data_IF_358936446757
#
_entry.id   IF_358936446757
#
_cell.length_a   1.000
_cell.length_b   1.000
_cell.length_c   1.000
_cell.angle_alpha   90.00
_cell.angle_beta   90.00
_cell.angle_gamma   90.00
#
_symmetry.space_group_name_H-M   'P 1'
#
loop_
_entity.id
_entity.type
_entity.pdbx_description
1 polymer ?
#
# COMPACT_ATOMS: atom_id res chain seq x y z
N UNK A 1 -10.68 26.15 1.85
CA UNK A 1 -10.07 25.50 2.19
C UNK A 1 -9.93 23.89 2.33
N UNK A 2 -9.48 22.98 1.33
CA UNK A 2 -10.10 21.75 0.97
C UNK A 2 -9.42 21.10 2.12
N UNK A 3 -9.94 20.10 3.79
CA UNK A 3 -8.74 19.36 4.55
C UNK A 3 -8.84 18.20 4.26
N UNK A 4 -7.62 17.71 4.30
CA UNK A 4 -7.19 16.38 4.43
C UNK A 4 -6.83 15.32 5.69
N UNK A 5 -7.43 14.21 6.19
CA UNK A 5 -7.01 13.89 6.64
C UNK A 5 -6.22 12.55 6.62
N UNK A 6 -5.17 11.73 6.92
CA UNK A 6 -4.27 10.68 6.40
C UNK A 6 -4.28 9.89 7.46
N UNK A 7 -4.58 9.05 7.67
CA UNK A 7 -4.03 7.99 8.55
C UNK A 7 -3.10 6.83 8.47
N UNK A 8 -2.26 7.23 9.15
CA UNK A 8 -1.05 6.24 8.69
C UNK A 8 0.25 6.96 7.86
N UNK A 9 -0.07 8.15 7.86
CA UNK A 9 1.05 9.01 7.64
C UNK A 9 2.68 8.76 7.37
N UNK A 10 2.96 7.68 8.32
CA UNK A 10 4.78 7.27 9.00
C UNK A 10 4.72 6.07 8.24
N UNK A 11 4.13 5.22 7.29
CA UNK A 11 4.17 4.61 6.58
C UNK A 11 4.64 4.85 5.22
N UNK A 12 4.61 3.27 4.73
CA UNK A 12 5.39 3.64 2.84
C UNK A 12 4.60 4.72 2.02
N UNK A 13 3.29 3.99 1.50
CA UNK A 13 2.23 4.49 1.03
C UNK A 13 2.08 6.58 1.99
N UNK A 14 1.89 6.12 3.08
CA UNK A 14 1.47 7.42 3.98
C UNK A 14 2.42 8.31 3.65
N UNK A 15 4.29 8.70 3.38
CA UNK A 15 4.81 9.11 2.91
C UNK A 15 4.97 9.63 1.67
N UNK A 16 4.69 8.91 1.13
CA UNK A 16 4.38 8.74 -0.46
C UNK A 16 3.48 10.31 -0.69
N UNK A 17 1.97 9.77 -0.44
CA UNK A 17 0.98 10.78 -0.39
C UNK A 17 1.41 11.80 0.52
N UNK A 18 2.12 12.01 1.46
CA UNK A 18 2.76 13.62 1.94
C UNK A 18 3.31 14.38 1.40
N UNK A 19 4.53 13.51 0.46
CA UNK A 19 5.11 14.57 -0.63
C UNK A 19 4.49 14.62 -1.46
N UNK A 20 3.56 14.29 -1.89
CA UNK A 20 2.44 14.35 -3.23
C UNK A 20 1.27 15.67 -2.72
N UNK A 21 1.00 15.51 -1.55
CA UNK A 21 0.03 16.47 -1.01
C UNK A 21 0.81 17.40 -0.45
N UNK A 22 2.32 18.02 -0.13
CA UNK A 22 2.73 19.22 -0.09
C UNK A 22 2.57 19.92 -1.14
N UNK A 23 2.99 20.08 -2.23
CA UNK A 23 2.65 20.65 -4.00
C UNK A 23 0.94 21.40 -3.77
N UNK A 24 0.06 20.52 -2.79
CA UNK A 24 -1.41 21.13 -2.73
C UNK A 24 -1.91 22.83 -2.12
N UNK A 25 -1.07 23.45 -2.35
CA UNK A 25 -1.03 24.87 -1.76
C UNK A 25 -2.37 25.51 -1.10
N UNK A 26 -3.64 25.23 -1.79
CA UNK A 26 -4.38 25.71 -0.95
C UNK A 26 -5.52 24.29 -0.58
N UNK A 27 -4.84 23.22 0.10
CA UNK A 27 -5.27 22.46 1.15
C UNK A 27 -4.40 22.18 2.18
N UNK A 28 -5.42 22.01 3.38
CA UNK A 28 -4.57 21.51 4.44
C UNK A 28 -4.50 20.07 4.65
N UNK A 29 -3.65 19.43 4.87
CA UNK A 29 -3.33 17.84 5.07
C UNK A 29 -2.71 18.27 6.86
N UNK A 30 -3.31 17.35 7.13
CA UNK A 30 -3.16 16.63 8.58
C UNK A 30 -3.18 15.32 8.98
N UNK A 31 -1.17 15.07 8.92
CA UNK A 31 -1.16 13.27 8.45
C UNK A 31 -1.34 13.31 10.21
N UNK A 32 -1.53 11.88 10.40
CA UNK A 32 -1.62 10.90 11.43
C UNK A 32 -0.50 9.85 12.01
N UNK A 33 -0.40 9.68 12.90
CA UNK A 33 0.43 8.42 13.26
C UNK A 33 0.63 7.92 14.59
N UNK A 34 0.83 6.37 14.78
CA UNK A 34 0.80 6.29 16.67
C UNK A 34 1.99 5.66 16.76
N UNK A 35 2.38 4.82 16.28
CA UNK A 35 4.02 4.38 16.87
C UNK A 35 5.14 5.02 16.04
N UNK A 36 5.15 6.29 15.58
CA UNK A 36 6.04 6.88 14.87
C UNK A 36 5.55 8.09 14.29
N UNK A 37 5.40 8.91 15.27
CA UNK A 37 4.76 10.18 14.93
C UNK A 37 6.13 10.94 14.67
N UNK A 38 6.11 11.84 13.46
CA UNK A 38 7.00 12.44 13.40
C UNK A 38 7.29 14.03 13.34
N UNK A 39 7.43 15.22 13.46
CA UNK A 39 7.52 16.82 13.57
C UNK A 39 6.16 16.78 12.53
N UNK A 40 4.98 17.36 13.55
CA UNK A 40 4.03 17.99 12.04
C UNK A 40 2.88 16.93 12.11
N UNK A 41 3.21 15.46 12.67
CA UNK A 41 2.10 14.58 12.43
C UNK A 41 1.26 14.70 13.99
N UNK A 42 0.12 14.62 13.81
CA UNK A 42 -1.04 14.16 14.96
C UNK A 42 -0.93 12.54 15.36
N UNK A 43 -0.59 12.61 16.68
CA UNK A 43 -0.43 11.39 17.75
C UNK A 43 -1.79 10.85 17.57
N UNK A 44 -2.12 9.39 16.34
CA UNK A 44 -3.59 8.95 16.96
C UNK A 44 -3.58 7.22 16.61
N UNK A 45 -4.35 6.90 18.00
CA UNK A 45 -4.42 5.40 17.96
C UNK A 45 -5.89 5.29 16.82
N UNK A 46 -6.00 4.57 15.74
CA UNK A 46 -7.13 4.66 15.05
C UNK A 46 -7.68 3.65 15.57
N UNK A 47 -7.14 2.62 16.77
CA UNK A 47 -7.89 1.25 17.15
C UNK A 47 -9.26 1.76 18.78
N UNK A 48 -8.61 3.03 19.06
CA UNK A 48 -9.79 3.70 19.93
C UNK A 48 -10.57 4.71 19.17
N UNK A 49 -11.88 4.70 18.50
CA UNK A 49 -12.97 4.69 18.55
C UNK A 49 -13.09 6.04 19.12
N UNK A 50 -12.74 6.57 20.19
CA UNK A 50 -13.42 7.74 21.08
C UNK A 50 -12.26 8.85 20.66
N UNK A 51 -11.11 8.23 20.78
CA UNK A 51 -9.98 9.34 20.05
C UNK A 51 -10.16 9.61 18.20
N UNK A 52 -10.32 8.80 17.74
CA UNK A 52 -11.21 8.90 16.01
C UNK A 52 -12.55 10.44 16.26
N UNK A 53 -12.97 9.75 16.63
CA UNK A 53 -14.35 10.75 16.80
C UNK A 53 -14.03 12.13 17.24
N UNK A 54 -12.92 12.25 18.70
CA UNK A 54 -12.71 13.43 19.21
C UNK A 54 -11.35 14.08 17.57
N UNK A 55 -11.08 13.16 17.33
CA UNK A 55 -9.97 14.08 16.16
C UNK A 55 -10.99 14.42 15.24
N UNK A 56 -11.79 13.71 14.70
CA UNK A 56 -12.33 13.99 13.21
C UNK A 56 -13.60 15.46 13.45
N UNK A 57 -14.03 15.38 14.95
CA UNK A 57 -14.44 16.94 15.34
C UNK A 57 -13.57 17.66 15.54
N UNK A 58 -12.78 17.74 16.08
CA UNK A 58 -11.83 19.07 16.90
C UNK A 58 -11.05 19.16 14.93
N UNK A 59 -10.63 18.07 13.76
CA UNK A 59 -10.17 18.68 12.78
C UNK A 59 -11.19 19.05 11.55
N UNK A 60 -12.29 18.53 11.74
CA UNK A 60 -13.46 18.79 10.87
C UNK A 60 -12.89 18.33 8.78
N UNK A 61 -12.12 17.40 8.90
CA UNK A 61 -11.24 17.29 7.29
C UNK A 61 -13.27 17.27 6.72
N UNK A 62 -12.54 17.23 5.09
CA UNK A 62 -13.39 17.63 4.32
C UNK A 62 -13.71 15.55 2.78
N UNK A 63 -12.24 15.36 3.54
CA UNK A 63 -11.76 13.58 2.89
C UNK A 63 -10.60 13.05 4.52
N UNK A 64 -11.17 11.95 4.33
CA UNK A 64 -10.04 10.80 4.97
C UNK A 64 -9.47 9.53 4.45
N UNK A 65 -8.33 9.44 4.14
CA UNK A 65 -7.96 8.78 3.65
C UNK A 65 -6.92 7.82 4.39
N UNK A 66 -7.05 6.45 4.58
CA UNK A 66 -7.05 5.49 5.33
C UNK A 66 -5.70 4.57 4.68
N UNK A 67 -4.68 5.21 5.30
CA UNK A 67 -3.25 4.02 4.92
C UNK A 67 -2.84 3.72 5.96
N UNK A 68 -3.46 3.77 7.33
CA UNK A 68 -2.68 2.27 7.88
C UNK A 68 -3.49 0.89 7.66
N UNK A 69 -2.86 -0.11 8.54
CA UNK A 69 -3.48 -1.44 8.18
C UNK A 69 -2.36 -2.17 8.72
N UNK A 70 -2.54 -3.64 9.49
CA UNK A 70 -1.03 -4.49 9.59
C UNK A 70 -1.53 -5.40 7.72
N UNK A 71 -0.45 -5.02 7.40
CA UNK A 71 -0.30 -5.92 5.83
C UNK A 71 0.52 -7.51 5.59
N UNK A 72 0.74 -7.54 6.85
CA UNK A 72 1.98 -8.88 6.51
C UNK A 72 1.22 -10.12 6.89
N UNK A 73 0.53 -10.88 6.08
CA UNK A 73 -0.04 -11.99 6.01
C UNK A 73 0.06 -13.09 7.12
N UNK A 74 1.31 -13.15 7.41
CA UNK A 74 1.71 -13.89 8.50
C UNK A 74 1.28 -13.79 9.83
N UNK A 75 1.33 -12.15 9.99
CA UNK A 75 1.45 -11.67 11.22
C UNK A 75 -0.36 -11.85 11.30
N UNK A 76 -1.18 -11.65 10.18
CA UNK A 76 -2.63 -11.40 10.49
C UNK A 76 -3.26 -13.18 10.77
N UNK A 77 -2.30 -14.17 10.28
CA UNK A 77 -2.42 -15.56 10.84
C UNK A 77 -2.31 -15.77 12.05
N UNK A 78 -1.22 -15.47 13.05
CA UNK A 78 -0.94 -15.66 14.08
C UNK A 78 -1.62 -14.77 15.15
N UNK A 79 -2.09 -13.22 15.07
CA UNK A 79 -2.85 -12.66 15.38
C UNK A 79 -4.35 -12.02 15.26
N UNK A 80 -5.26 -12.75 14.51
CA UNK A 80 -6.31 -12.23 13.77
C UNK A 80 -7.34 -11.35 14.72
N UNK A 81 -7.10 -11.29 15.75
CA UNK A 81 -7.80 -9.96 16.56
C UNK A 81 -6.80 -8.41 16.57
N UNK A 82 -5.65 -8.53 16.46
CA UNK A 82 -5.12 -7.54 16.30
C UNK A 82 -5.08 -7.08 14.59
N UNK A 83 -5.35 -7.82 13.72
CA UNK A 83 -5.46 -7.61 12.20
C UNK A 83 -7.16 -7.01 12.38
N UNK A 84 -7.91 -7.73 12.91
CA UNK A 84 -8.89 -7.83 12.43
C UNK A 84 -9.68 -6.03 13.52
N UNK A 85 -8.99 -5.74 15.09
CA UNK A 85 -9.05 -4.44 15.59
C UNK A 85 -8.52 -3.35 14.88
N UNK A 86 -7.39 -3.23 13.63
CA UNK A 86 -6.76 -2.58 12.74
C UNK A 86 -7.73 -2.32 11.05
N UNK A 87 -7.50 -3.55 10.74
CA UNK A 87 -8.09 -3.40 9.37
C UNK A 87 -9.77 -3.33 9.27
N UNK A 88 -10.48 -3.56 9.97
CA UNK A 88 -11.74 -3.66 9.91
C UNK A 88 -12.39 -2.70 10.97
N UNK A 89 -11.98 -2.40 12.11
CA UNK A 89 -12.92 -1.74 13.51
C UNK A 89 -12.23 -0.39 13.54
N UNK A 90 -10.79 -0.22 12.96
CA UNK A 90 -10.56 1.38 12.81
C UNK A 90 -11.44 1.73 11.61
N UNK A 91 -11.38 0.88 10.29
CA UNK A 91 -12.17 1.10 9.71
C UNK A 91 -13.70 1.97 9.52
N UNK A 92 -14.23 1.07 9.85
CA UNK A 92 -15.95 1.40 10.47
C UNK A 92 -15.55 2.47 11.56
N UNK A 93 -14.84 2.66 12.16
CA UNK A 93 -15.00 3.95 13.54
C UNK A 93 -14.92 5.19 12.68
N UNK A 94 -13.87 5.07 11.85
CA UNK A 94 -13.17 6.57 11.06
C UNK A 94 -14.22 6.88 10.06
N UNK A 95 -14.88 5.73 9.05
CA UNK A 95 -16.04 5.72 8.53
C UNK A 95 -17.52 6.50 8.85
N UNK A 96 -17.42 6.05 10.17
CA UNK A 96 -18.91 6.51 11.40
C UNK A 96 -18.48 8.15 11.50
N UNK A 97 -17.45 8.60 12.28
CA UNK A 97 -16.85 9.51 12.35
C UNK A 97 -16.84 10.86 11.31
N UNK A 98 -16.81 9.84 9.86
CA UNK A 98 -16.39 11.00 8.87
C UNK A 98 -17.76 11.10 8.29
N UNK A 99 -18.67 10.15 8.17
CA UNK A 99 -19.80 10.03 7.68
C UNK A 99 -20.86 11.41 8.76
N UNK A 100 -20.45 11.17 10.00
CA UNK A 100 -21.42 12.06 10.72
C UNK A 100 -20.89 13.67 10.41
N UNK A 101 -19.68 14.26 10.09
CA UNK A 101 -19.37 15.13 9.15
C UNK A 101 -19.83 15.75 7.91
N UNK A 102 -20.05 14.60 6.90
CA UNK A 102 -20.14 14.79 5.38
C UNK A 102 -18.79 14.50 5.06
N UNK A 103 -17.85 13.97 5.70
CA UNK A 103 -16.44 14.00 5.25
C UNK A 103 -16.44 12.31 4.09
N UNK A 104 -15.93 12.77 2.83
CA UNK A 104 -15.83 11.83 1.86
C UNK A 104 -14.13 10.81 2.61
N UNK A 105 -14.49 9.23 2.07
CA UNK A 105 -13.85 8.40 2.99
C UNK A 105 -12.98 7.66 1.87
N UNK A 106 -11.29 7.42 1.63
CA UNK A 106 -10.63 6.50 0.82
C UNK A 106 -9.88 5.49 1.60
N UNK A 107 -10.31 4.35 1.12
CA UNK A 107 -9.40 2.87 2.47
C UNK A 107 -8.92 2.79 1.29
N UNK A 108 -7.65 2.17 2.22
CA UNK A 108 -6.37 1.43 0.71
C UNK A 108 -6.78 0.07 0.81
N UNK A 109 -7.20 -1.10 0.19
CA UNK A 109 -7.43 -2.19 0.39
C UNK A 109 -6.08 -3.03 -0.56
N UNK A 110 -6.48 -4.19 -0.73
CA UNK A 110 -5.53 -5.24 -0.89
C UNK A 110 -6.16 -6.44 -2.45
N UNK A 111 -4.72 -6.97 -3.08
CA UNK A 111 -5.50 -7.41 -4.66
C UNK A 111 -5.63 -9.01 -4.07
N UNK A 112 -5.32 -9.07 -2.52
CA UNK A 112 -5.44 -10.22 -1.57
C UNK A 112 -6.64 -10.32 -1.25
N UNK A 113 -7.82 -10.13 -1.83
CA UNK A 113 -9.25 -10.38 -1.71
C UNK A 113 -9.58 -11.19 -2.68
N UNK A 114 -8.71 -11.32 -3.60
CA UNK A 114 -9.25 -12.26 -4.96
C UNK A 114 -7.96 -13.82 -4.43
N UNK A 115 -8.41 -14.91 -4.95
CA UNK A 115 -7.99 -16.27 -5.06
C UNK A 115 -6.68 -16.09 -6.28
N UNK A 116 -6.54 -14.81 -7.11
CA UNK A 116 -5.51 -15.46 -8.34
C UNK A 116 -5.46 -16.67 -9.22
N UNK A 117 -6.86 -16.84 -9.46
CA UNK A 117 -7.10 -18.19 -10.51
C UNK A 117 -7.86 -17.32 -11.39
N UNK A 118 -8.07 -16.56 -11.67
CA UNK A 118 -9.06 -15.80 -12.88
C UNK A 118 -8.44 -14.14 -12.94
N UNK A 119 -6.99 -13.92 -13.20
CA UNK A 119 -6.78 -12.45 -13.74
C UNK A 119 -7.37 -12.16 -14.96
N UNK A 120 -7.18 -10.89 -15.16
CA UNK A 120 -7.44 -9.89 -14.26
C UNK A 120 -9.17 -9.83 -13.66
N UNK A 121 -9.09 -9.01 -12.71
CA UNK A 121 -9.80 -8.82 -11.62
C UNK A 121 -10.45 -7.43 -11.67
N UNK A 122 -11.92 -7.77 -12.60
CA UNK A 122 -12.63 -6.30 -12.73
C UNK A 122 -12.64 -5.84 -10.51
N UNK A 123 -13.32 -4.62 -10.88
CA UNK A 123 -13.67 -3.93 -9.22
C UNK A 123 -14.78 -4.82 -8.73
N UNK A 124 -15.79 -5.09 -9.64
CA UNK A 124 -16.89 -6.03 -9.29
C UNK A 124 -16.68 -7.54 -8.97
N UNK A 125 -15.49 -7.83 -9.28
CA UNK A 125 -15.31 -9.56 -9.60
C UNK A 125 -15.26 -9.74 -7.82
N UNK A 126 -15.91 -11.02 -7.80
CA UNK A 126 -16.43 -11.95 -6.64
C UNK A 126 -15.21 -12.07 -5.73
N UNK A 127 -14.83 -11.43 -4.53
CA UNK A 127 -14.17 -11.96 -4.13
C UNK A 127 -13.67 -13.25 -3.16
N UNK A 128 -12.46 -13.77 -3.25
CA UNK A 128 -12.12 -15.17 -2.29
C UNK A 128 -10.64 -15.03 -2.03
N UNK A 129 -10.83 -14.53 -0.57
CA UNK A 129 -9.30 -14.25 0.12
C UNK A 129 -8.33 -15.93 0.32
N UNK A 130 -7.83 -15.89 0.36
CA UNK A 130 -6.89 -17.37 0.55
C UNK A 130 -6.30 -17.00 2.05
N UNK A 131 -5.81 -16.16 2.18
CA UNK A 131 -5.42 -16.07 3.97
C UNK A 131 -6.14 -15.21 5.00
N UNK A 132 -5.41 -14.91 6.37
CA UNK A 132 -6.02 -14.00 7.03
C UNK A 132 -6.46 -12.60 6.97
N UNK A 133 -5.35 -12.00 6.61
CA UNK A 133 -5.11 -10.75 5.73
C UNK A 133 -6.14 -10.50 4.75
N UNK A 134 -6.17 -11.00 3.55
CA UNK A 134 -7.04 -10.82 2.68
C UNK A 134 -8.70 -10.94 3.10
N UNK A 135 -8.51 -11.87 4.31
CA UNK A 135 -10.58 -11.79 4.68
C UNK A 135 -10.39 -10.57 5.20
N UNK A 136 -9.30 -10.17 6.55
CA UNK A 136 -9.54 -8.80 7.05
C UNK A 136 -9.64 -7.66 6.19
N UNK A 137 -9.14 -7.40 5.30
CA UNK A 137 -8.76 -6.30 3.84
C UNK A 137 -10.68 -6.41 3.49
N UNK A 138 -10.85 -7.05 2.98
CA UNK A 138 -12.27 -7.88 2.64
C UNK A 138 -13.14 -7.21 3.82
N UNK A 139 -13.43 -7.72 4.61
CA UNK A 139 -14.51 -7.42 6.15
C UNK A 139 -14.19 -6.24 6.43
N UNK A 140 -13.02 -5.11 6.47
CA UNK A 140 -12.78 -3.88 5.62
C UNK A 140 -13.27 -2.88 4.86
N UNK A 141 -13.41 -3.87 4.05
CA UNK A 141 -14.34 -2.93 2.60
C UNK A 141 -15.99 -2.97 2.88
N UNK A 142 -16.28 -4.31 3.05
CA UNK A 142 -17.49 -4.46 3.42
C UNK A 142 -18.16 -2.87 4.62
N UNK A 143 -17.33 -3.07 5.93
CA UNK A 143 -17.41 -2.04 7.30
C UNK A 143 -17.53 -0.79 6.63
N UNK A 144 -16.81 -0.51 5.72
CA UNK A 144 -16.57 0.97 4.90
C UNK A 144 -18.09 1.16 4.49
N UNK A 145 -18.12 0.40 3.01
CA UNK A 145 -19.44 0.64 2.33
C UNK A 145 -20.83 0.16 2.84
N UNK A 146 -20.92 -0.24 4.02
CA UNK A 146 -22.64 -0.62 4.94
C UNK A 146 -22.33 0.39 6.05
N UNK A 147 -21.36 1.37 5.98
CA UNK A 147 -21.02 2.58 6.91
C UNK A 147 -21.48 4.01 6.27
N UNK A 148 -21.23 4.38 5.21
CA UNK A 148 -21.12 5.44 4.30
C UNK A 148 -21.12 5.21 3.07
N UNK A 149 -22.31 5.76 2.13
CA UNK A 149 -21.85 5.92 0.61
C UNK A 149 -20.69 6.96 -0.01
N UNK A 150 -20.35 7.87 1.10
CA UNK A 150 -19.62 8.73 0.41
C UNK A 150 -18.07 8.08 0.86
N UNK A 151 -17.92 7.06 -0.04
CA UNK A 151 -16.46 6.25 0.58
C UNK A 151 -16.11 5.43 -1.13
N UNK A 152 -14.74 5.43 -1.32
CA UNK A 152 -14.12 4.82 -1.53
C UNK A 152 -13.01 3.82 -1.23
N UNK A 153 -13.02 2.54 -2.16
CA UNK A 153 -12.33 1.21 -1.71
C UNK A 153 -11.37 1.35 -2.45
N UNK A 154 -9.73 1.92 -2.47
CA UNK A 154 -9.22 1.79 -3.50
C UNK A 154 -8.07 0.46 -3.12
N UNK A 155 -8.12 -0.83 -4.27
CA UNK A 155 -7.49 -2.32 -3.95
C UNK A 155 -6.55 -1.89 -4.88
N UNK A 156 -5.36 -2.05 -3.93
CA UNK A 156 -3.54 -2.15 -4.52
C UNK A 156 -3.02 -3.23 -4.98
N UNK A 157 -1.91 -3.54 -5.44
CA UNK A 157 -1.21 -4.91 -5.41
C UNK A 157 -0.13 -4.78 -4.47
N UNK A 158 1.22 -5.46 -4.76
CA UNK A 158 2.50 -5.49 -4.51
C UNK A 158 2.83 -3.69 -3.97
N UNK A 159 3.08 -2.91 -2.91
CA UNK A 159 3.99 -1.50 -3.41
C UNK A 159 5.16 -1.45 -2.80
N UNK A 160 6.01 -0.99 -3.30
CA UNK A 160 7.19 -0.51 -3.24
C UNK A 160 7.61 1.23 -3.33
N UNK A 161 8.48 1.77 -3.06
CA UNK A 161 8.77 2.83 -2.72
C UNK A 161 10.22 3.68 -2.10
N UNK A 162 9.96 4.81 -2.02
CA UNK A 162 11.12 5.24 -1.08
C UNK A 162 11.18 4.78 0.41
N UNK A 163 11.66 4.12 1.13
CA UNK A 163 11.97 3.56 2.37
C UNK A 163 13.02 4.21 3.05
N UNK A 164 12.45 3.78 4.51
CA UNK A 164 13.27 4.12 5.70
C UNK A 164 14.12 3.10 5.97
N UNK A 165 13.44 1.71 5.90
CA UNK A 165 14.25 0.38 6.12
C UNK A 165 13.72 -1.12 4.89
N UNK A 166 14.45 -1.47 4.94
CA UNK A 166 14.50 -2.62 3.74
C UNK A 166 13.21 -3.45 4.02
N UNK A 167 12.87 -3.44 5.23
CA UNK A 167 11.37 -4.78 5.50
C UNK A 167 10.30 -3.85 5.40
N UNK A 168 10.40 -2.27 4.87
CA UNK A 168 8.60 -1.59 4.77
C UNK A 168 8.15 -2.16 3.47
N UNK A 169 9.05 -2.63 2.57
CA UNK A 169 8.57 -3.18 1.18
C UNK A 169 8.56 -4.71 0.94
N UNK A 170 7.75 -5.71 0.66
CA UNK A 170 8.40 -6.97 -0.01
C UNK A 170 9.14 -7.35 -1.01
N UNK A 171 9.30 -5.59 -1.76
CA UNK A 171 10.09 -5.61 -2.93
C UNK A 171 11.60 -5.53 -2.17
N UNK A 172 11.64 -4.08 -1.51
CA UNK A 172 12.95 -4.10 -1.10
C UNK A 172 13.41 -4.79 0.01
N UNK A 173 13.01 -5.53 0.79
CA UNK A 173 13.09 -6.71 1.90
C UNK A 173 13.93 -7.92 1.07
N UNK A 174 13.88 -8.04 -0.36
CA UNK A 174 14.81 -8.98 -0.99
C UNK A 174 15.99 -8.43 -0.95
N UNK A 175 16.26 -7.32 -1.20
CA UNK A 175 17.92 -6.33 -1.07
C UNK A 175 18.62 -7.12 0.09
N UNK A 176 18.58 -6.99 1.45
CA UNK A 176 19.52 -8.15 1.91
C UNK A 176 20.04 -9.44 1.53
N UNK A 177 18.96 -9.86 1.00
CA UNK A 177 19.42 -11.75 1.08
C UNK A 177 20.12 -11.70 -0.87
N UNK A 178 20.11 -10.73 -1.62
CA UNK A 178 20.94 -10.34 -3.02
C UNK A 178 21.91 -10.11 -2.99
N UNK A 179 22.17 -9.24 -1.56
CA UNK A 179 23.45 -8.81 -1.51
C UNK A 179 24.59 -9.67 -1.06
N UNK A 180 23.81 -10.35 0.18
CA UNK A 180 24.45 -11.40 0.76
C UNK A 180 24.92 -12.75 -0.25
N UNK A 181 23.71 -12.95 -1.11
CA UNK A 181 24.49 -14.03 -2.39
C UNK A 181 25.42 -13.81 -3.33
N UNK A 182 25.67 -12.26 -3.09
CA UNK A 182 26.77 -11.94 -4.56
C UNK A 182 28.43 -12.27 -3.79
N UNK A 183 28.46 -12.34 -2.61
CA UNK A 183 29.85 -12.72 -1.96
C UNK A 183 30.49 -13.99 -2.03
N UNK A 184 31.82 -13.99 -2.42
CA UNK A 184 32.13 -15.18 -2.91
C UNK A 184 32.22 -15.79 -1.65
N UNK A 185 31.82 -17.61 -2.10
CA UNK A 185 31.34 -18.41 -0.98
C UNK A 185 30.03 -18.14 -0.57
N UNK A 186 29.52 -17.15 -0.53
CA UNK A 186 27.90 -17.49 -0.29
C UNK A 186 27.15 -18.39 -0.84
N UNK A 187 26.02 -18.65 -0.03
CA UNK A 187 25.49 -19.38 -0.62
C UNK A 187 23.42 -19.06 -1.99
N UNK A 188 23.14 -19.54 -2.41
CA UNK A 188 22.78 -18.83 -3.29
C UNK A 188 21.17 -18.29 -2.45
N UNK A 189 20.60 -16.95 -3.29
CA UNK A 189 19.35 -16.73 -2.73
C UNK A 189 18.19 -16.78 -3.24
N UNK A 190 17.03 -17.88 -2.35
CA UNK A 190 16.00 -18.56 -3.04
C UNK A 190 14.84 -17.34 -3.00
N UNK A 191 14.31 -17.75 -4.56
CA UNK A 191 13.20 -16.88 -4.53
C UNK A 191 12.33 -17.29 -5.67
N UNK A 192 10.88 -16.60 -4.69
CA UNK A 192 9.92 -17.62 -5.46
C UNK A 192 9.40 -16.84 -6.91
N UNK A 193 9.54 -18.02 -7.82
CA UNK A 193 9.54 -17.58 -8.92
C UNK A 193 7.89 -18.44 -9.40
N UNK A 194 7.20 -18.33 -8.54
CA UNK A 194 5.35 -18.96 -8.88
C UNK A 194 4.40 -18.11 -8.74
N UNK A 195 4.56 -17.31 -7.75
CA UNK A 195 3.74 -15.87 -7.88
C UNK A 195 4.09 -14.61 -8.64
N UNK A 196 2.86 -14.56 -9.22
CA UNK A 196 2.96 -13.06 -10.33
C UNK A 196 2.59 -12.43 -9.79
N UNK A 197 3.02 -11.07 -9.12
CA UNK A 197 2.99 -9.77 -8.55
C UNK A 197 3.36 -9.02 -9.50
N UNK A 198 2.25 -7.49 -9.42
CA UNK A 198 2.38 -5.98 -9.99
C UNK A 198 2.99 -5.34 -9.24
N UNK A 199 4.25 -4.89 -9.27
CA UNK A 199 4.96 -3.89 -8.39
C UNK A 199 4.83 -2.74 -8.94
N UNK A 200 3.96 -2.38 -7.63
CA UNK A 200 3.19 -0.61 -8.01
C UNK A 200 3.85 0.16 -6.51
N UNK A 201 4.41 1.17 -7.71
CA UNK A 201 5.58 2.82 -7.28
C UNK A 201 4.23 3.75 -6.66
N UNK A 202 4.60 3.38 -5.18
CA UNK A 202 3.98 4.17 -4.11
C UNK A 202 3.35 5.71 -4.60
N UNK A 203 4.69 6.64 -5.39
CA UNK A 203 4.57 8.37 -5.67
C UNK A 203 3.63 7.88 -6.81
N UNK A 204 3.51 7.15 -7.55
CA UNK A 204 2.37 6.73 -8.33
C UNK A 204 1.08 7.06 -8.24
N UNK A 205 0.74 5.71 -6.88
CA UNK A 205 -0.35 5.64 -6.16
C UNK A 205 -0.60 6.84 -5.43
N UNK A 206 0.22 7.75 -4.71
CA UNK A 206 0.12 9.09 -4.31
C UNK A 206 -0.69 10.17 -5.32
N UNK A 207 0.13 9.91 -6.84
CA UNK A 207 -0.57 10.55 -7.26
C UNK A 207 -1.86 10.12 -7.75
N UNK A 208 -2.61 8.77 -7.86
CA UNK A 208 -3.59 8.64 -8.06
C UNK A 208 -4.41 9.22 -7.21
N UNK A 209 -4.35 8.92 -5.98
CA UNK A 209 -4.66 9.61 -4.74
C UNK A 209 -4.97 10.87 -4.43
N UNK A 210 -4.28 11.51 -4.95
CA UNK A 210 -4.30 13.02 -4.97
C UNK A 210 -5.17 13.69 -6.19
N UNK A 211 -5.07 13.07 -7.36
CA UNK A 211 -6.40 13.44 -8.64
C UNK A 211 -8.00 12.63 -7.98
N UNK A 212 -7.85 11.49 -7.05
CA UNK A 212 -9.16 11.27 -6.49
C UNK A 212 -9.87 12.04 -5.52
N UNK A 213 -9.39 12.93 -4.82
CA UNK A 213 -8.98 13.83 -4.04
C UNK A 213 -9.11 15.19 -4.33
N UNK A 214 -8.25 15.79 -5.27
CA UNK A 214 -9.20 16.54 -5.99
C UNK A 214 -10.01 16.69 -7.26
N UNK A 215 -10.66 15.52 -7.16
CA UNK A 215 -12.17 15.00 -7.66
C UNK A 215 -13.58 15.44 -6.91
N UNK A 216 -12.68 14.81 -5.69
CA UNK A 216 -13.86 15.28 -4.02
C UNK A 216 -14.04 16.53 -3.81
N UNK A 217 -12.57 17.34 -4.07
CA UNK A 217 -12.34 18.67 -3.98
C UNK A 217 -13.45 19.58 -4.99
N UNK A 218 -13.61 18.90 -6.33
CA UNK A 218 -14.56 19.64 -6.83
C UNK A 218 -15.82 19.49 -7.12
N UNK A 219 -16.54 18.51 -5.68
CA UNK A 219 -17.85 18.19 -5.49
C UNK A 219 -17.58 16.24 -6.08
N UNK A 220 -16.91 16.00 -7.18
CA UNK A 220 -17.16 14.88 -8.21
C UNK A 220 -16.22 13.37 -7.90
N UNK A 221 -16.97 13.56 -6.75
CA UNK A 221 -16.30 12.63 -5.67
C UNK A 221 -16.37 10.77 -6.60
N UNK A 222 -15.08 10.15 -6.44
CA UNK A 222 -15.62 8.73 -6.89
C UNK A 222 -15.63 7.79 -5.81
N UNK A 223 -16.98 6.60 -5.71
CA UNK A 223 -17.23 6.12 -4.36
C UNK A 223 -17.44 4.75 -5.28
N UNK A 224 -17.22 3.74 -4.07
CA UNK A 224 -17.68 2.70 -4.28
C UNK A 224 -15.97 1.81 -4.47
N UNK A 225 -15.75 0.80 -5.13
CA UNK A 225 -14.19 -0.11 -5.07
C UNK A 225 -13.64 0.75 -6.87
N UNK A 226 -12.69 0.65 -6.02
CA UNK A 226 -11.42 1.51 -7.72
C UNK A 226 -10.29 0.09 -7.45
N UNK A 227 -9.67 0.35 -8.26
CA UNK A 227 -8.20 -0.58 -8.33
C UNK A 227 -7.41 -0.12 -9.11
N UNK A 228 -6.00 0.21 -8.57
CA UNK A 228 -4.77 0.47 -9.72
C UNK A 228 -3.29 -0.65 -8.88
N UNK A 229 -2.96 -0.67 -10.60
CA UNK A 229 -2.10 -1.67 -10.36
C UNK A 229 -0.86 -1.31 -11.43
N UNK A 230 0.31 -1.53 -11.27
CA UNK A 230 1.92 -1.28 -12.27
C UNK A 230 0.86 -2.78 -13.06
N UNK A 231 1.42 -2.35 -14.55
CA UNK A 231 1.39 -3.34 -15.18
C UNK A 231 2.57 -4.35 -15.88
N UNK A 232 3.59 -4.06 -15.09
CA UNK A 232 4.97 -5.36 -15.47
C UNK A 232 4.12 -6.61 -14.53
N UNK A 233 4.02 -7.63 -15.31
CA UNK A 233 4.26 -8.97 -14.49
C UNK A 233 5.29 -9.40 -13.84
N UNK A 234 5.94 -9.48 -12.46
CA UNK A 234 6.80 -9.99 -12.25
C UNK A 234 7.40 -10.93 -11.09
N UNK A 235 7.14 -12.11 -10.94
CA UNK A 235 7.78 -13.29 -9.78
C UNK A 235 8.96 -12.27 -8.95
N UNK A 236 8.89 -12.47 -7.34
CA UNK A 236 10.02 -12.34 -6.55
C UNK A 236 11.23 -12.57 -7.41
N UNK A 237 11.56 -13.41 -8.08
CA UNK A 237 12.84 -14.02 -8.95
C UNK A 237 13.26 -13.02 -10.00
N UNK A 238 12.31 -12.52 -10.62
CA UNK A 238 12.43 -11.43 -11.58
C UNK A 238 12.88 -10.37 -11.05
N UNK A 239 11.92 -10.11 -10.06
CA UNK A 239 12.37 -8.79 -9.04
C UNK A 239 13.66 -8.68 -9.09
N UNK A 240 14.05 -9.47 -7.87
CA UNK A 240 15.20 -9.77 -7.48
C UNK A 240 16.54 -9.79 -8.76
N UNK A 241 16.19 -10.19 -9.87
CA UNK A 241 17.14 -10.13 -10.95
C UNK A 241 17.26 -8.40 -11.59
N UNK A 242 16.41 -8.13 -11.46
CA UNK A 242 16.33 -6.67 -11.72
C UNK A 242 16.71 -5.98 -10.24
N UNK A 243 16.51 -6.14 -9.33
CA UNK A 243 17.41 -5.29 -8.29
C UNK A 243 18.68 -5.24 -7.92
N UNK A 244 19.15 -6.54 -8.47
CA UNK A 244 20.83 -6.71 -8.66
C UNK A 244 21.28 -6.56 -9.72
N UNK A 245 20.58 -6.40 -10.95
CA UNK A 245 21.17 -5.33 -11.91
C UNK A 245 20.91 -4.21 -11.45
N UNK A 246 19.86 -3.22 -11.15
CA UNK A 246 20.29 -2.05 -10.67
C UNK A 246 21.52 -1.78 -9.81
N UNK A 247 21.72 -2.85 -9.03
CA UNK A 247 22.72 -2.47 -7.69
C UNK A 247 24.11 -3.02 -8.57
N UNK A 248 23.93 -3.37 -9.78
CA UNK A 248 25.57 -3.98 -10.25
C UNK A 248 26.12 -5.33 -9.67
N UNK A 249 25.53 -5.92 -9.05
CA UNK A 249 25.97 -7.18 -8.51
C UNK A 249 25.64 -8.36 -9.15
N UNK A 250 26.61 -9.66 -9.03
CA UNK A 250 26.10 -10.59 -9.54
C UNK A 250 25.31 -11.39 -8.65
N UNK A 251 24.29 -11.05 -8.55
CA UNK A 251 23.78 -12.28 -7.09
C UNK A 251 23.59 -13.63 -7.70
N UNK A 252 23.87 -14.68 -6.69
CA UNK A 252 23.52 -16.02 -7.02
C UNK A 252 22.05 -15.83 -6.68
N UNK A 253 21.03 -16.44 -7.69
CA UNK A 253 19.58 -16.82 -7.84
C UNK A 253 19.36 -18.07 -7.91
N UNK A 254 18.16 -18.59 -7.16
CA UNK A 254 17.64 -19.54 -7.67
C UNK A 254 16.04 -19.71 -7.21
N UNK A 255 15.61 -19.92 -8.59
CA UNK A 255 14.00 -19.79 -8.92
C UNK A 255 13.36 -20.73 -8.47
N UNK A 256 12.44 -20.54 -6.67
CA UNK A 256 11.86 -21.67 -6.67
C UNK A 256 10.58 -21.61 -7.10
N UNK A 257 9.89 -23.05 -8.00
CA UNK A 257 8.75 -22.73 -8.69
C UNK A 257 7.47 -23.56 -7.92
N UNK A 258 7.22 -23.92 -6.62
CA UNK A 258 6.38 -24.26 -6.06
C UNK A 258 6.25 -23.30 -4.83
N UNK A 259 4.72 -23.04 -4.40
CA UNK A 259 4.49 -22.46 -3.00
C UNK A 259 5.25 -23.32 -2.11
N UNK A 260 5.98 -22.26 -1.47
CA UNK A 260 6.49 -22.56 -0.20
C UNK A 260 6.21 -22.20 1.06
N UNK A 261 5.11 -21.35 1.38
CA UNK A 261 4.96 -20.27 1.97
C UNK A 261 3.87 -21.07 2.99
N UNK A 262 3.78 -20.99 4.19
CA UNK A 262 3.28 -21.97 4.92
C UNK A 262 1.47 -21.30 5.16
N UNK A 263 1.18 -19.68 4.98
CA UNK A 263 0.64 -19.31 4.58
C UNK A 263 -0.08 -19.10 3.06
N UNK A 264 -0.89 -19.49 3.08
CA UNK A 264 -1.59 -19.49 1.29
C UNK A 264 -1.52 -18.04 0.90
N UNK A 265 -1.09 -17.55 -0.04
CA UNK A 265 -0.71 -16.69 -1.52
C UNK A 265 -1.42 -17.15 -2.52
N UNK A 266 -2.08 -15.98 -3.39
CA UNK A 266 -2.32 -16.28 -4.50
C UNK A 266 -1.24 -16.38 -5.49
N UNK A 267 -1.75 -17.12 -6.65
CA UNK A 267 -1.14 -17.32 -7.28
C UNK A 267 -0.63 -15.63 -8.17
N UNK A 268 -1.86 -15.32 -9.03
CA UNK A 268 -1.82 -14.16 -9.83
C UNK A 268 -2.96 -13.20 -9.81
N UNK A 269 -3.30 -12.21 -9.23
CA UNK A 269 -4.00 -11.19 -8.66
C UNK A 269 -4.07 -10.06 -9.56
N UNK A 270 -3.80 -10.34 -10.53
CA UNK A 270 -3.68 -9.12 -11.27
C UNK A 270 -5.29 -7.61 -11.20
N UNK A 271 -5.05 -6.63 -11.14
CA UNK A 271 -5.99 -5.76 -10.93
C UNK A 271 -6.29 -4.66 -12.15
N UNK A 272 -7.38 -4.98 -12.61
CA UNK A 272 -7.90 -4.04 -13.81
C UNK A 272 -7.79 -3.08 -13.61
N UNK A 273 -7.57 -1.79 -13.82
CA UNK A 273 -6.88 -0.32 -13.56
C UNK A 273 -8.56 0.52 -14.07
N UNK A 274 -9.41 0.12 -15.49
CA UNK A 274 -9.76 0.41 -16.36
C UNK A 274 -11.29 1.40 -15.80
N UNK A 275 -11.51 1.50 -14.59
CA UNK A 275 -12.00 2.11 -14.13
C UNK A 275 -11.46 3.86 -13.72
N UNK A 276 -10.66 4.11 -13.40
CA UNK A 276 -9.72 4.66 -13.18
C UNK A 276 -8.92 5.78 -14.02
N UNK A 277 -8.48 4.50 -15.23
CA UNK A 277 -7.90 5.15 -16.71
C UNK A 277 -9.21 5.77 -17.38
N UNK A 278 -10.47 5.39 -17.57
CA UNK A 278 -11.37 6.19 -17.93
C UNK A 278 -12.26 7.44 -17.67
N UNK A 279 -11.30 7.70 -16.30
CA UNK A 279 -11.90 8.85 -15.75
C UNK A 279 -10.02 9.77 -15.86
N UNK A 280 -9.43 9.44 -16.69
CA UNK A 280 -8.19 10.42 -16.92
C UNK A 280 -7.09 10.08 -15.80
N UNK A 281 -7.48 8.86 -14.32
CA UNK A 281 -6.50 8.59 -13.74
C UNK A 281 -5.38 7.88 -13.62
N UNK A 282 -4.11 8.09 -13.87
CA UNK A 282 -3.17 7.30 -13.99
C UNK A 282 -2.05 7.75 -13.54
N UNK A 283 -0.87 7.03 -13.57
CA UNK A 283 1.11 7.21 -13.75
C UNK A 283 1.34 6.02 -13.28
N UNK A 284 2.07 5.35 -14.32
CA UNK A 284 2.85 4.35 -14.32
C UNK A 284 4.30 4.68 -13.94
N UNK A 285 5.22 4.30 -13.54
CA UNK A 285 6.39 4.28 -13.64
C UNK A 285 7.36 3.09 -13.87
N UNK A 286 7.83 2.86 -15.01
CA UNK A 286 8.55 1.26 -15.11
C UNK A 286 9.39 0.88 -14.03
N UNK A 287 9.63 -0.54 -13.82
CA UNK A 287 9.88 -0.62 -12.60
C UNK A 287 11.22 -0.58 -12.31
N UNK A 288 12.22 -0.22 -13.41
CA UNK A 288 13.91 -0.38 -13.20
C UNK A 288 14.05 1.18 -12.94
N UNK A 289 12.80 2.02 -13.63
CA UNK A 289 13.34 3.43 -13.14
C UNK A 289 12.85 3.44 -11.62
N UNK A 290 11.52 2.90 -11.19
CA UNK A 290 11.64 3.06 -9.68
C UNK A 290 12.17 2.06 -9.10
N UNK A 291 12.87 1.42 -8.80
CA UNK A 291 13.72 1.48 -8.16
C UNK A 291 15.17 1.33 -8.15
N UNK A 292 15.46 2.34 -9.00
CA UNK A 292 16.56 3.39 -9.13
C UNK A 292 16.46 4.26 -8.06
N UNK A 293 15.62 5.19 -8.29
CA UNK A 293 15.04 5.96 -7.45
C UNK A 293 14.55 5.75 -6.28
N UNK A 294 14.57 4.21 -5.74
CA UNK A 294 14.09 4.14 -4.20
C UNK A 294 15.64 3.68 -3.61
N UNK A 295 16.42 3.21 -4.31
CA UNK A 295 18.00 2.93 -3.98
C UNK A 295 19.16 4.27 -3.74
N UNK A 296 18.70 5.28 -4.96
CA UNK A 296 19.68 6.39 -5.21
C UNK A 296 18.88 6.72 -3.52
N UNK A 297 17.45 7.11 -3.68
CA UNK A 297 17.50 7.56 -2.43
C UNK A 297 17.64 6.82 -0.67
N UNK A 298 17.53 5.97 -0.97
CA UNK A 298 18.47 5.17 0.34
C UNK A 298 19.84 5.63 0.50
N UNK A 299 20.54 5.74 -0.43
CA UNK A 299 21.55 5.82 -0.16
C UNK A 299 22.16 7.28 0.24
N UNK A 300 21.36 8.46 -0.37
CA UNK A 300 21.05 9.43 -0.04
C UNK A 300 20.95 10.13 1.29
N UNK A 301 19.71 8.73 1.99
CA UNK A 301 19.42 9.52 3.26
C UNK A 301 20.52 8.91 4.25
N UNK A 302 21.91 8.02 4.20
CA UNK A 302 22.88 7.76 4.37
C UNK A 302 22.02 6.21 5.75
N UNK A 303 21.20 5.86 5.02
CA UNK A 303 20.28 4.51 5.92
C UNK A 303 21.65 2.93 5.48
N UNK A 304 22.00 3.51 4.33
CA UNK A 304 23.12 2.27 4.48
C UNK A 304 24.30 2.33 2.89
N UNK A 305 25.08 1.86 2.81
CA UNK A 305 26.11 2.14 1.48
C UNK A 305 25.52 1.24 0.27
N UNK A 306 25.44 1.66 -0.39
CA UNK A 306 24.93 1.19 -1.92
C UNK A 306 26.09 -0.24 -2.31
N UNK A 307 27.19 0.45 -2.08
CA UNK A 307 28.39 -0.58 -2.34
C UNK A 307 28.83 -1.48 -1.74
N UNK A 308 29.39 -2.61 -2.05
CA UNK A 308 29.92 -3.47 -1.22
C UNK A 308 31.38 -2.88 -0.50
N UNK A 309 31.43 -2.64 0.68
CA UNK A 309 32.74 -2.62 0.89
C UNK A 309 33.50 -4.45 0.94
#
# INVERSE_FOLDING_TARGET
>A
MFKVAVAGASGLLGRALGRELAAETDWQVVPTAFSRVAAGQVALDIRDARAIEAFVASEMPDAVVIAAAERRPDVCEHDPAAARALNVDAVRSIAAAAKARGAWVLSISTDYVFDGMHPPYLPDATPNPLNAYGRSKLEGERALLDTTDDALVLRLPLLYGPIVDWQESAVTSLVPAIRASAQAGAAPAVMDAWATRYPTFTPDVAFVIRELLTRCADGNAVRGIAQWSGDEPMTKYDIAQRIAHALGIEAQLVAQTAPADATPRPRDCHLDSGRLEALGIGRRTPFDAGILAVLDAFARDGLGPLSAQ
#
